data_IF_916067868244
#
_entry.id   IF_916067868244
#
_cell.length_a   1.000
_cell.length_b   1.000
_cell.length_c   1.000
_cell.angle_alpha   90.00
_cell.angle_beta   90.00
_cell.angle_gamma   90.00
#
_symmetry.space_group_name_H-M   'P 1'
#
loop_
_entity.id
_entity.type
_entity.pdbx_description
1 polymer ?
#
# COMPACT_ATOMS: atom_id res chain seq x y z
N UNK A 1 8.04 7.66 15.82
CA UNK A 1 7.07 6.06 16.36
C UNK A 1 6.75 5.82 14.91
N UNK A 2 7.20 6.04 13.96
CA UNK A 2 6.57 5.11 12.81
C UNK A 2 7.49 3.98 12.61
N UNK A 3 8.84 3.68 13.47
CA UNK A 3 9.28 2.46 13.71
C UNK A 3 8.58 1.53 14.93
N UNK A 4 7.40 1.67 15.58
CA UNK A 4 7.00 0.99 16.93
C UNK A 4 5.98 0.68 16.30
N UNK A 5 5.33 -0.37 15.83
CA UNK A 5 3.90 -0.82 15.31
C UNK A 5 2.76 -0.64 16.60
N UNK A 6 3.12 -0.79 17.78
CA UNK A 6 2.27 -0.29 18.95
C UNK A 6 2.16 0.77 19.19
N UNK A 7 3.03 1.55 19.49
CA UNK A 7 2.71 2.71 20.03
C UNK A 7 2.38 3.66 18.63
N UNK A 8 2.67 3.06 17.21
CA UNK A 8 2.17 4.01 16.42
C UNK A 8 0.59 3.70 15.79
N UNK A 9 0.35 2.92 16.22
CA UNK A 9 -1.06 2.25 15.87
C UNK A 9 -1.99 3.58 17.14
N UNK A 10 -1.21 2.94 18.57
CA UNK A 10 -2.08 3.47 19.57
C UNK A 10 -2.27 5.60 19.14
N UNK A 11 -0.92 6.23 18.62
CA UNK A 11 -1.03 7.69 18.57
C UNK A 11 -1.70 8.09 17.63
N UNK A 12 -1.75 6.85 16.51
CA UNK A 12 -2.56 7.12 14.97
C UNK A 12 -4.08 7.44 15.39
N UNK A 13 -4.48 6.04 16.63
CA UNK A 13 -5.64 5.82 16.56
C UNK A 13 -6.89 7.19 17.23
N UNK A 14 -5.59 7.41 18.27
CA UNK A 14 -5.54 8.61 19.35
C UNK A 14 -5.90 9.93 18.79
N UNK A 15 -4.91 10.22 17.30
CA UNK A 15 -4.88 11.17 17.01
C UNK A 15 -6.24 11.36 15.98
N UNK A 16 -6.85 10.45 15.42
CA UNK A 16 -8.08 10.46 14.33
C UNK A 16 -9.32 10.64 14.97
N UNK A 17 -9.31 10.16 16.78
CA UNK A 17 -10.37 10.15 17.59
C UNK A 17 -10.34 11.90 17.64
N UNK A 18 -8.95 12.23 18.46
CA UNK A 18 -9.19 13.85 18.85
C UNK A 18 -9.35 14.59 17.22
N UNK A 19 -9.44 14.33 16.04
CA UNK A 19 -9.13 15.28 14.94
C UNK A 19 -11.05 14.63 14.22
N UNK A 20 -11.12 13.96 14.66
CA UNK A 20 -13.27 14.07 14.82
C UNK A 20 -13.93 14.51 15.46
N UNK A 21 -12.77 14.81 16.94
CA UNK A 21 -13.73 15.29 18.07
C UNK A 21 -13.29 17.29 17.71
N UNK A 22 -12.62 17.63 17.43
CA UNK A 22 -12.42 18.98 16.76
C UNK A 22 -13.49 19.41 15.90
N UNK A 23 -13.67 18.39 14.92
CA UNK A 23 -15.16 18.85 14.19
C UNK A 23 -16.35 18.59 14.68
N UNK A 24 -16.74 17.65 15.36
CA UNK A 24 -17.91 17.07 16.54
C UNK A 24 -17.82 16.80 17.63
N UNK A 25 -18.64 16.80 18.72
CA UNK A 25 -18.56 15.86 19.58
C UNK A 25 -18.37 13.96 19.16
N UNK A 26 -17.35 13.36 19.41
CA UNK A 26 -17.66 11.80 19.08
C UNK A 26 -18.34 11.28 19.54
N UNK A 27 -19.50 10.21 18.82
CA UNK A 27 -19.78 9.38 20.20
C UNK A 27 -19.43 8.11 20.22
N UNK A 28 -19.34 7.37 21.51
CA UNK A 28 -19.34 6.03 22.24
C UNK A 28 -18.82 5.04 20.49
N UNK A 29 -20.28 4.97 19.50
CA UNK A 29 -20.03 4.35 18.35
C UNK A 29 -18.95 4.67 17.19
N UNK A 30 -18.75 6.27 17.18
CA UNK A 30 -17.87 6.16 16.08
C UNK A 30 -16.41 5.77 16.63
N UNK A 31 -16.00 6.04 18.36
CA UNK A 31 -14.75 5.77 18.74
C UNK A 31 -14.57 4.10 18.73
N UNK A 32 -15.49 3.88 18.74
CA UNK A 32 -15.39 2.08 18.66
C UNK A 32 -14.93 1.86 16.94
N UNK A 33 -15.73 2.42 16.51
CA UNK A 33 -15.52 2.13 14.82
C UNK A 33 -14.40 2.54 14.66
N UNK A 34 -13.72 3.76 14.88
CA UNK A 34 -12.27 4.46 14.83
C UNK A 34 -11.18 3.17 15.11
N UNK A 35 -11.30 2.81 16.74
CA UNK A 35 -10.46 1.61 17.15
C UNK A 35 -10.71 0.65 16.33
N UNK A 36 -11.67 0.01 15.94
CA UNK A 36 -11.87 -1.22 15.10
C UNK A 36 -11.26 -0.96 13.76
N UNK A 37 -11.04 -0.10 13.24
CA UNK A 37 -10.20 0.07 11.58
C UNK A 37 -9.02 0.29 11.84
N UNK A 38 -8.52 1.24 12.75
CA UNK A 38 -7.19 2.19 13.08
C UNK A 38 -6.19 1.06 14.34
N UNK A 39 -6.96 1.07 15.49
CA UNK A 39 -6.23 -0.16 16.19
C UNK A 39 -5.97 -1.49 15.93
N UNK A 40 -4.71 -1.40 16.42
CA UNK A 40 -4.08 -2.94 16.06
C UNK A 40 -4.54 -3.59 18.41
N UNK A 41 -4.50 -5.12 18.25
CA UNK A 41 -4.49 -5.72 18.59
C UNK A 41 -4.95 -5.12 20.70
N UNK A 42 -3.62 -5.40 21.25
CA UNK A 42 -3.55 -4.56 22.61
C UNK A 42 -3.74 -3.41 22.74
N UNK A 43 -3.42 -2.26 22.02
CA UNK A 43 -4.02 -0.99 21.35
C UNK A 43 -5.28 -0.84 21.73
N UNK A 44 -6.24 -1.28 21.36
CA UNK A 44 -7.37 -1.10 20.72
C UNK A 44 -8.08 -1.54 22.37
N UNK A 45 -7.61 -2.35 23.21
CA UNK A 45 -7.78 -2.86 24.51
C UNK A 45 -7.44 -1.77 25.87
N UNK A 46 -6.19 -1.03 25.35
CA UNK A 46 -5.84 0.32 25.99
C UNK A 46 -6.46 1.71 26.09
N UNK A 47 -6.65 1.62 24.62
CA UNK A 47 -7.63 2.74 24.19
C UNK A 47 -9.01 2.77 24.89
N UNK A 48 -9.47 1.74 24.98
CA UNK A 48 -10.99 1.82 25.11
C UNK A 48 -10.89 1.99 26.71
N UNK A 49 -10.04 1.52 27.65
CA UNK A 49 -10.08 1.17 29.06
C UNK A 49 -9.42 2.82 29.56
N UNK A 50 -8.65 3.85 28.60
CA UNK A 50 -8.22 4.57 28.71
C UNK A 50 -9.48 5.60 28.76
N UNK A 51 -9.95 5.65 27.78
CA UNK A 51 -11.42 6.60 27.51
C UNK A 51 -12.45 6.40 28.43
N UNK A 52 -12.91 5.51 29.06
CA UNK A 52 -13.86 4.93 29.93
C UNK A 52 -13.07 5.17 31.54
N UNK A 53 -11.97 5.32 31.87
CA UNK A 53 -11.06 5.74 32.90
C UNK A 53 -11.01 7.57 32.89
N UNK A 54 -11.20 7.56 31.74
CA UNK A 54 -11.27 9.63 31.77
C UNK A 54 -9.47 9.87 32.24
N UNK A 55 -8.63 8.67 31.50
CA UNK A 55 -7.25 9.10 31.89
C UNK A 55 -6.47 10.46 30.40
N UNK A 56 -7.51 10.09 29.43
CA UNK A 56 -7.53 10.65 28.38
C UNK A 56 -7.90 12.63 28.67
N UNK A 57 -7.14 13.94 28.92
CA UNK A 57 -8.15 15.06 29.45
C UNK A 57 -8.24 15.98 27.92
N UNK A 58 -7.62 15.34 27.10
CA UNK A 58 -7.43 16.06 25.82
C UNK A 58 -9.46 15.01 24.89
N UNK A 59 -10.11 14.50 25.35
CA UNK A 59 -10.96 13.63 25.14
C UNK A 59 -12.48 13.92 26.21
N UNK A 60 -12.89 15.13 26.66
CA UNK A 60 -14.15 15.33 27.20
C UNK A 60 -15.50 13.88 27.41
N UNK A 61 -15.86 13.55 28.79
CA UNK A 61 -16.87 12.46 28.55
C UNK A 61 -18.09 12.56 27.29
N UNK A 62 -18.31 14.18 27.32
CA UNK A 62 -19.47 14.26 26.25
C UNK A 62 -18.88 14.43 24.86
N UNK A 63 -17.49 13.68 24.81
CA UNK A 63 -17.23 13.29 23.58
C UNK A 63 -16.55 14.73 22.15
N UNK A 64 -16.65 15.84 23.50
CA UNK A 64 -15.62 16.86 23.14
C UNK A 64 -14.30 16.80 23.49
N UNK A 65 -13.71 17.99 22.60
CA UNK A 65 -12.40 18.10 22.59
C UNK A 65 -11.73 19.72 23.22
N UNK A 66 -10.89 20.08 23.71
CA UNK A 66 -10.29 21.55 23.96
C UNK A 66 -9.40 22.19 22.97
N UNK A 67 -9.48 20.85 21.85
CA UNK A 67 -8.17 21.18 20.87
C UNK A 67 -8.86 21.95 19.58
N UNK A 68 -8.36 23.29 18.75
CA UNK A 68 -9.14 24.10 18.39
C UNK A 68 -8.42 23.14 17.02
N UNK A 69 -7.15 22.75 16.62
CA UNK A 69 -7.03 22.10 15.33
C UNK A 69 -6.71 20.58 15.41
N UNK A 70 -6.64 19.75 14.78
CA UNK A 70 -6.41 18.43 14.73
C UNK A 70 -4.79 18.23 14.90
N UNK A 71 -5.03 17.15 15.58
CA UNK A 71 -3.63 16.81 16.53
C UNK A 71 -2.44 16.31 15.01
N UNK A 72 -1.45 16.81 15.11
CA UNK A 72 -0.37 16.67 14.24
C UNK A 72 0.92 15.91 14.70
N UNK A 73 1.22 14.47 14.00
CA UNK A 73 2.40 13.95 14.48
C UNK A 73 3.87 14.14 13.77
N UNK A 74 4.57 15.25 14.32
CA UNK A 74 4.92 15.69 13.32
C UNK A 74 6.55 14.29 13.44
N UNK A 75 7.13 14.25 11.82
CA UNK A 75 8.22 13.60 11.94
C UNK A 75 9.25 13.56 12.66
N UNK A 76 10.05 12.96 13.18
CA UNK A 76 11.34 12.66 13.56
C UNK A 76 12.46 13.28 12.52
N UNK A 77 13.45 13.93 13.42
CA UNK A 77 14.96 13.85 12.26
C UNK A 77 15.23 12.71 11.85
N UNK A 78 15.15 11.35 12.49
CA UNK A 78 15.30 10.08 12.25
C UNK A 78 14.32 9.59 11.15
N UNK A 79 12.98 9.62 11.25
CA UNK A 79 12.24 9.48 10.21
C UNK A 79 12.22 9.75 9.26
N UNK A 80 12.27 11.28 9.16
CA UNK A 80 12.64 12.29 8.08
C UNK A 80 13.65 11.95 7.07
N UNK A 81 15.13 11.22 7.58
CA UNK A 81 15.88 11.20 7.03
C UNK A 81 15.97 10.03 6.61
N UNK A 82 15.17 8.28 7.35
CA UNK A 82 15.01 7.61 6.83
C UNK A 82 13.70 7.02 5.40
N UNK A 83 12.84 8.07 5.40
CA UNK A 83 12.17 8.38 4.72
C UNK A 83 12.43 9.10 3.69
N UNK A 84 13.40 10.27 3.20
CA UNK A 84 14.24 10.37 2.43
C UNK A 84 14.96 9.54 1.50
N UNK A 85 15.68 8.43 2.66
CA UNK A 85 16.43 7.39 1.61
C UNK A 85 15.67 6.64 1.07
N UNK A 86 14.27 6.16 1.58
CA UNK A 86 13.06 5.40 0.54
C UNK A 86 12.86 6.16 -0.45
N UNK A 87 12.64 7.15 -0.30
CA UNK A 87 11.98 7.83 -1.67
C UNK A 87 13.41 8.21 -2.45
N UNK A 88 14.61 7.92 -2.46
CA UNK A 88 15.79 7.24 -3.31
C UNK A 88 15.71 6.25 -4.16
N UNK A 89 14.58 5.17 -3.94
CA UNK A 89 14.61 4.36 -4.68
C UNK A 89 13.44 4.80 -5.82
N UNK A 90 14.36 4.72 -7.09
CA UNK A 90 13.31 4.83 -8.16
C UNK A 90 11.94 4.18 -8.57
N UNK A 91 11.49 3.41 -7.67
CA UNK A 91 10.30 3.07 -7.68
C UNK A 91 9.60 3.85 -6.97
N UNK A 92 9.53 4.65 -6.10
CA UNK A 92 8.64 5.57 -5.80
C UNK A 92 8.38 6.62 -6.69
N UNK A 93 9.20 6.47 -7.67
CA UNK A 93 8.59 6.99 -8.77
C UNK A 93 6.91 6.64 -9.14
N UNK A 94 7.11 5.46 -9.10
CA UNK A 94 5.71 4.77 -9.39
C UNK A 94 4.99 5.44 -9.18
N UNK A 95 4.66 6.10 -7.91
CA UNK A 95 3.48 5.77 -7.20
C UNK A 95 3.28 7.54 -6.76
N UNK A 96 2.14 8.23 -6.99
CA UNK A 96 2.12 9.63 -6.66
C UNK A 96 1.78 9.81 -4.97
N UNK A 97 2.65 10.32 -4.20
CA UNK A 97 2.83 10.45 -2.91
C UNK A 97 3.73 11.78 -3.00
N UNK A 98 2.49 11.99 -1.95
CA UNK A 98 2.03 13.28 -1.29
C UNK A 98 3.74 13.00 -0.30
N UNK A 99 4.52 13.97 -1.06
CA UNK A 99 5.67 13.61 -0.24
C UNK A 99 6.15 15.31 1.23
N UNK A 100 6.05 15.08 1.95
CA UNK A 100 6.59 16.47 2.95
C UNK A 100 7.86 16.71 2.73
N UNK A 101 8.07 18.12 2.82
CA UNK A 101 8.94 18.89 2.25
C UNK A 101 10.54 18.10 3.40
N UNK A 102 11.09 17.53 2.61
CA UNK A 102 12.29 16.92 2.92
C UNK A 102 13.44 17.37 2.21
N UNK A 103 13.75 19.01 1.70
CA UNK A 103 14.44 19.00 1.00
C UNK A 103 16.08 19.20 1.19
N UNK A 104 15.87 19.81 2.60
CA UNK A 104 17.37 20.17 3.63
C UNK A 104 17.28 18.74 4.41
N UNK A 105 16.97 17.76 4.33
CA UNK A 105 17.09 16.63 4.77
C UNK A 105 17.70 15.24 4.06
N UNK A 106 19.15 15.07 5.28
CA UNK A 106 19.78 14.14 4.66
C UNK A 106 19.45 12.92 4.80
N UNK A 107 19.86 12.12 3.65
CA UNK A 107 19.11 10.49 3.52
C UNK A 107 19.82 10.06 4.90
N UNK A 108 19.66 8.53 5.18
CA UNK A 108 20.08 7.65 6.26
C UNK A 108 21.25 6.93 5.49
N UNK A 109 20.56 6.42 4.12
CA UNK A 109 21.97 5.75 3.32
C UNK A 109 21.27 6.54 1.54
N UNK A 110 22.21 5.87 0.60
CA UNK A 110 21.81 6.16 -0.79
C UNK A 110 22.12 4.97 -1.20
N UNK A 111 21.80 5.02 -2.66
CA UNK A 111 21.92 3.62 -3.43
C UNK A 111 23.45 3.03 -3.11
N UNK A 112 24.10 4.52 -3.39
CA UNK A 112 25.26 4.16 -3.65
C UNK A 112 26.56 3.66 -2.55
N UNK A 113 25.43 3.64 -1.29
CA UNK A 113 26.01 2.54 -0.15
C UNK A 113 25.72 1.60 0.28
N UNK A 114 24.71 1.04 -0.72
CA UNK A 114 25.16 -0.77 -1.07
C UNK A 114 24.22 -1.26 -1.84
N UNK A 115 24.82 -2.94 -2.17
CA UNK A 115 24.76 -3.60 -3.69
C UNK A 115 23.67 -4.69 -3.82
N UNK A 116 22.85 -4.86 -4.31
CA UNK A 116 21.78 -5.64 -4.26
C UNK A 116 22.83 -6.73 -5.11
N UNK A 117 23.10 -7.95 -4.45
CA UNK A 117 23.61 -9.54 -4.37
C UNK A 117 22.77 -10.30 -5.27
N UNK A 118 21.37 -10.51 -5.19
CA UNK A 118 20.55 -11.35 -5.93
C UNK A 118 19.29 -10.66 -7.06
N UNK A 119 20.23 -9.68 -7.74
CA UNK A 119 19.59 -9.38 -8.84
C UNK A 119 19.85 -10.01 -10.02
N UNK A 120 19.26 -10.23 -11.35
CA UNK A 120 19.33 -11.16 -11.69
C UNK A 120 19.30 -10.46 -13.54
N UNK A 121 18.74 -9.05 -13.20
CA UNK A 121 18.54 -8.73 -14.73
C UNK A 121 18.16 -7.36 -14.36
N UNK A 122 17.71 -6.38 -15.99
CA UNK A 122 18.09 -4.90 -15.61
C UNK A 122 17.03 -4.17 -15.16
N UNK A 123 16.17 -4.91 -14.69
CA UNK A 123 15.03 -4.50 -13.85
C UNK A 123 14.00 -4.16 -14.92
N UNK A 124 13.00 -2.77 -14.27
CA UNK A 124 12.43 -2.22 -15.47
C UNK A 124 12.45 -0.88 -15.30
N UNK A 125 12.24 -0.30 -16.39
CA UNK A 125 12.99 1.13 -16.63
C UNK A 125 11.81 1.93 -16.15
N UNK A 126 12.20 2.11 -14.71
CA UNK A 126 11.88 2.84 -13.08
C UNK A 126 11.93 4.57 -13.53
N UNK A 127 12.64 4.87 -14.21
CA UNK A 127 12.70 6.26 -14.70
C UNK A 127 12.32 6.88 -15.92
N UNK A 128 11.56 6.30 -16.97
CA UNK A 128 11.15 6.19 -18.29
C UNK A 128 9.88 6.72 -17.35
N UNK A 129 9.34 8.00 -18.42
CA UNK A 129 8.57 8.60 -18.20
C UNK A 129 7.01 8.10 -18.53
N UNK A 130 7.56 7.38 -20.03
CA UNK A 130 6.23 6.38 -20.48
C UNK A 130 6.08 5.29 -19.67
N UNK A 131 6.73 4.27 -19.05
CA UNK A 131 6.59 3.43 -18.04
C UNK A 131 6.15 3.93 -16.77
N UNK A 132 6.60 5.12 -16.17
CA UNK A 132 5.49 5.53 -15.38
C UNK A 132 4.15 5.65 -15.35
N UNK A 133 3.82 6.28 -16.25
CA UNK A 133 2.27 6.85 -16.64
C UNK A 133 1.66 5.65 -17.21
N UNK A 134 2.28 4.21 -17.81
CA UNK A 134 1.58 3.34 -18.30
C UNK A 134 1.70 2.01 -17.01
N UNK A 135 1.90 2.44 -15.57
CA UNK A 135 2.40 1.36 -14.38
C UNK A 135 1.33 2.39 -13.65
N UNK A 136 0.95 3.64 -13.79
CA UNK A 136 -0.13 4.04 -12.77
C UNK A 136 -1.42 4.34 -13.17
N UNK A 137 -1.68 4.38 -14.53
CA UNK A 137 -3.25 3.58 -15.94
C UNK A 137 -3.36 2.65 -15.36
N UNK A 138 -2.32 1.25 -15.14
CA UNK A 138 -2.71 0.19 -14.52
C UNK A 138 -3.16 -0.15 -13.33
N UNK A 139 -1.96 0.35 -12.36
CA UNK A 139 -2.76 0.56 -10.98
C UNK A 139 -3.80 0.90 -10.71
N UNK A 140 -4.88 1.95 -11.53
CA UNK A 140 -6.13 2.52 -11.08
C UNK A 140 -6.54 1.58 -12.13
N UNK A 141 -6.42 0.84 -13.32
CA UNK A 141 -7.18 0.02 -13.45
C UNK A 141 -7.12 -1.00 -12.86
N UNK A 142 -6.47 -1.65 -12.12
CA UNK A 142 -6.56 -2.74 -11.17
C UNK A 142 -7.84 -2.37 -9.43
N UNK A 143 -7.67 -1.52 -9.33
CA UNK A 143 -7.58 -0.50 -8.02
C UNK A 143 -9.35 -0.45 -8.71
N UNK A 144 -9.78 0.14 -9.64
CA UNK A 144 -11.37 0.45 -9.94
C UNK A 144 -11.82 -1.01 -11.02
N UNK A 145 -11.21 -1.95 -11.02
CA UNK A 145 -11.60 -3.32 -11.97
C UNK A 145 -11.56 -2.98 -12.90
N UNK A 146 -11.53 -1.83 -13.93
CA UNK A 146 -11.70 -1.52 -15.13
C UNK A 146 -10.77 -2.10 -16.04
N UNK A 147 -11.76 -3.02 -17.36
CA UNK A 147 -10.89 -3.50 -18.65
C UNK A 147 -10.17 -2.34 -19.26
N UNK A 148 -8.55 -2.93 -19.71
CA UNK A 148 -7.43 -2.62 -20.53
C UNK A 148 -7.41 -3.27 -22.20
N UNK A 149 -7.33 -2.09 -22.96
CA UNK A 149 -6.53 -2.71 -24.02
C UNK A 149 -5.58 -2.39 -23.63
N UNK A 150 -4.59 -3.43 -24.21
CA UNK A 150 -3.09 -3.19 -23.99
C UNK A 150 -2.82 -3.76 -25.35
N UNK A 151 -1.42 -3.28 -25.64
CA UNK A 151 -0.45 -3.38 -26.94
C UNK A 151 1.28 -3.56 -26.22
N UNK A 152 1.13 -4.40 -26.53
CA UNK A 152 2.95 -5.23 -26.40
C UNK A 152 3.44 -5.66 -27.34
N UNK A 153 4.86 -6.18 -27.45
CA UNK A 153 5.65 -6.81 -27.82
C UNK A 153 5.11 -8.29 -27.98
N UNK A 154 5.37 -9.44 -28.58
CA UNK A 154 5.14 -10.85 -28.60
C UNK A 154 6.77 -11.03 -27.92
N UNK A 155 6.85 -12.37 -28.11
CA UNK A 155 8.68 -12.66 -27.51
C UNK A 155 9.75 -12.86 -28.70
N UNK A 156 8.59 -12.48 -30.18
CA UNK A 156 9.80 -12.53 -31.65
C UNK A 156 9.46 -10.89 -31.98
N UNK A 157 9.04 -10.00 -30.82
CA UNK A 157 9.48 -8.09 -31.39
C UNK A 157 8.13 -7.82 -31.84
N UNK A 158 6.91 -9.01 -32.71
CA UNK A 158 5.76 -8.31 -32.99
C UNK A 158 4.77 -8.14 -32.16
N UNK A 159 4.21 -6.44 -32.35
CA UNK A 159 3.32 -5.73 -31.89
C UNK A 159 1.93 -7.04 -31.81
N UNK A 160 1.45 -7.00 -30.60
CA UNK A 160 -0.08 -7.39 -30.11
C UNK A 160 -0.48 -6.81 -29.36
N UNK A 161 -1.97 -7.06 -29.86
CA UNK A 161 -3.05 -6.01 -28.96
C UNK A 161 -4.05 -6.83 -28.14
N UNK A 162 -4.47 -6.62 -27.01
CA UNK A 162 -5.20 -7.49 -26.74
C UNK A 162 -6.60 -6.34 -25.65
N UNK A 163 -7.46 -7.43 -25.35
CA UNK A 163 -8.06 -6.24 -24.56
C UNK A 163 -7.93 -7.74 -22.94
N UNK A 164 -8.00 -6.85 -21.90
CA UNK A 164 -7.66 -7.92 -20.82
C UNK A 164 -8.19 -6.91 -19.37
N UNK A 165 -9.08 -7.86 -18.56
CA UNK A 165 -9.05 -7.74 -17.50
C UNK A 165 -7.88 -7.38 -16.07
N UNK A 166 -7.73 -6.53 -15.72
CA UNK A 166 -6.47 -6.03 -14.90
C UNK A 166 -7.13 -7.09 -13.62
N UNK A 167 -6.53 -8.05 -13.03
CA UNK A 167 -6.20 -8.72 -11.60
C UNK A 167 -5.94 -7.89 -10.50
N UNK A 168 -4.43 -8.19 -10.96
CA UNK A 168 -3.20 -7.71 -9.38
C UNK A 168 -2.38 -7.31 -10.37
N UNK A 169 -1.24 -6.44 -9.44
CA UNK A 169 0.61 -6.36 -9.74
C UNK A 169 1.26 -7.35 -9.10
N UNK A 170 2.18 -8.39 -9.73
CA UNK A 170 2.70 -8.63 -8.72
C UNK A 170 4.37 -7.94 -9.40
N UNK A 171 4.87 -7.93 -8.02
CA UNK A 171 6.76 -8.17 -8.06
C UNK A 171 7.56 -8.98 -8.02
N UNK A 172 8.48 -8.84 -8.82
CA UNK A 172 9.16 -10.26 -8.25
C UNK A 172 10.65 -9.38 -8.44
N UNK A 173 10.92 -9.45 -6.81
CA UNK A 173 12.22 -9.00 -6.51
C UNK A 173 13.61 -9.29 -7.05
N UNK A 174 13.27 -10.47 -7.21
CA UNK A 174 14.78 -11.23 -8.25
C UNK A 174 14.96 -11.09 -9.60
N UNK A 175 14.20 -10.04 -10.41
CA UNK A 175 14.16 -9.68 -11.38
C UNK A 175 13.98 -8.50 -11.78
N UNK A 176 13.67 -7.97 -10.53
CA UNK A 176 13.09 -6.31 -10.55
C UNK A 176 12.16 -5.89 -11.30
N UNK A 177 11.36 -6.51 -11.33
CA UNK A 177 10.09 -6.56 -12.61
C UNK A 177 8.68 -6.30 -12.24
N UNK A 178 7.84 -5.49 -12.58
CA UNK A 178 6.30 -5.81 -12.01
C UNK A 178 6.08 -6.62 -13.84
N UNK A 179 4.38 -6.87 -12.94
CA UNK A 179 3.73 -8.50 -13.94
C UNK A 179 2.09 -7.76 -13.64
N UNK A 180 1.59 -7.87 -14.77
CA UNK A 180 0.48 -7.65 -14.75
C UNK A 180 -0.13 -9.61 -14.64
N UNK A 181 -0.85 -9.01 -13.57
CA UNK A 181 -2.03 -10.80 -14.13
C UNK A 181 -2.76 -10.22 -14.59
N UNK A 182 -3.50 -10.75 -15.30
CA UNK A 182 -4.93 -10.70 -15.98
C UNK A 182 -6.05 -11.93 -16.32
N UNK A 183 -7.04 -11.42 -16.82
CA UNK A 183 -8.25 -12.46 -17.39
C UNK A 183 -8.73 -12.02 -18.11
N UNK A 184 -9.53 -12.49 -18.48
CA UNK A 184 -10.46 -12.46 -19.88
C UNK A 184 -9.91 -12.27 -22.04
N UNK A 185 -8.69 -12.52 -21.49
CA UNK A 185 -7.81 -13.06 -22.85
C UNK A 185 -7.74 -14.54 -22.79
N UNK A 186 -7.47 -15.19 -23.63
CA UNK A 186 -7.06 -16.80 -23.80
C UNK A 186 -5.38 -17.18 -23.48
N UNK A 187 -5.20 -16.01 -24.21
CA UNK A 187 -3.32 -16.49 -24.53
C UNK A 187 -2.25 -15.50 -23.58
N UNK A 188 -3.13 -14.62 -22.74
CA UNK A 188 -2.39 -13.47 -21.92
C UNK A 188 -2.93 -13.42 -20.64
N UNK A 189 -2.27 -13.94 -19.93
CA UNK A 189 -2.44 -14.37 -17.99
C UNK A 189 -1.91 -13.63 -17.05
N UNK A 190 -0.31 -13.51 -18.01
CA UNK A 190 0.54 -12.39 -17.46
C UNK A 190 1.45 -11.82 -18.08
N UNK A 191 1.80 -10.19 -17.97
CA UNK A 191 2.47 -9.89 -18.71
C UNK A 191 3.27 -8.57 -18.08
N UNK A 192 4.76 -8.83 -18.63
CA UNK A 192 5.95 -7.91 -17.85
C UNK A 192 5.00 -6.31 -18.46
N UNK A 193 4.88 -5.54 -17.11
CA UNK A 193 4.86 -4.03 -18.01
C UNK A 193 5.65 -3.45 -19.11
N UNK A 194 7.10 -3.80 -18.17
CA UNK A 194 8.05 -3.15 -19.66
C UNK A 194 7.92 -3.36 -21.22
N UNK A 195 7.08 -4.76 -21.02
CA UNK A 195 6.90 -5.25 -22.43
C UNK A 195 5.45 -4.50 -22.85
N UNK A 196 4.62 -3.87 -22.77
CA UNK A 196 3.75 -2.71 -22.55
C UNK A 196 4.42 -1.70 -23.12
N UNK A 197 3.57 -1.55 -24.56
CA UNK A 197 3.85 -0.27 -25.72
C UNK A 197 2.74 1.02 -25.01
N UNK A 198 1.79 0.63 -24.86
CA UNK A 198 0.25 1.41 -24.83
C UNK A 198 -0.74 1.11 -24.29
N UNK A 199 -1.10 1.32 -23.31
CA UNK A 199 -2.40 0.97 -22.73
C UNK A 199 -3.45 2.16 -22.42
N UNK A 200 -5.01 1.28 -22.42
CA UNK A 200 -6.16 2.64 -22.51
C UNK A 200 -7.15 1.93 -21.60
N UNK A 201 -8.01 2.67 -21.01
CA UNK A 201 -8.84 2.24 -20.36
C UNK A 201 -10.20 1.93 -21.20
N UNK A 202 -10.73 0.66 -20.88
CA UNK A 202 -12.27 0.25 -22.47
C UNK A 202 -12.95 0.62 -21.22
N UNK A 203 -14.34 1.52 -21.85
CA UNK A 203 -15.47 1.79 -21.49
C UNK A 203 -16.44 0.50 -21.09
N UNK A 204 -15.92 -0.67 -22.11
CA UNK A 204 -16.96 -1.41 -22.37
C UNK A 204 -16.66 -2.84 -21.02
N UNK A 205 -17.91 -3.07 -20.47
CA UNK A 205 -17.30 -4.44 -19.64
C UNK A 205 -16.71 -6.00 -20.34
N UNK A 206 -15.62 -6.40 -20.29
CA UNK A 206 -15.33 -8.04 -21.02
C UNK A 206 -15.91 -8.62 -20.04
N UNK A 207 -16.53 -9.11 -20.42
CA UNK A 207 -17.25 -10.49 -20.02
C UNK A 207 -16.41 -11.56 -19.49
N UNK A 208 -16.35 -12.00 -18.27
CA UNK A 208 -15.49 -12.58 -17.74
C UNK A 208 -15.83 -14.05 -18.14
N UNK A 209 -15.11 -14.75 -18.46
CA UNK A 209 -15.39 -16.55 -18.58
C UNK A 209 -15.57 -17.26 -17.18
N UNK A 210 -16.83 -17.54 -16.82
CA UNK A 210 -16.64 -18.53 -15.32
C UNK A 210 -15.70 -19.73 -15.53
N UNK A 211 -14.90 -19.54 -14.84
CA UNK A 211 -13.77 -20.53 -14.34
C UNK A 211 -12.37 -19.75 -14.34
N UNK A 212 -11.75 -18.76 -14.33
CA UNK A 212 -10.74 -18.24 -13.63
C UNK A 212 -11.88 -17.53 -12.09
N UNK A 213 -11.78 -18.58 -11.53
CA UNK A 213 -11.30 -18.63 -9.70
C UNK A 213 -10.42 -16.90 -9.23
N UNK A 214 -11.25 -16.33 -9.11
CA UNK A 214 -10.90 -15.06 -8.14
C UNK A 214 -9.48 -15.61 -7.25
N UNK A 215 -8.68 -15.20 -7.08
CA UNK A 215 -7.69 -15.60 -5.79
C UNK A 215 -8.67 -15.70 -4.46
N UNK A 216 -9.33 -16.29 -4.56
CA UNK A 216 -10.10 -17.02 -3.21
C UNK A 216 -8.73 -16.86 -1.93
N UNK A 217 -9.24 -16.29 -0.99
CA UNK A 217 -8.27 -16.45 0.29
C UNK A 217 -8.32 -17.81 0.50
N UNK A 218 -7.28 -18.54 0.50
CA UNK A 218 -7.49 -20.24 0.72
C UNK A 218 -7.23 -19.75 2.18
N UNK A 219 -7.77 -20.15 3.37
CA UNK A 219 -7.33 -20.55 4.61
C UNK A 219 -6.49 -21.63 4.41
N UNK A 220 -5.07 -21.46 4.88
CA UNK A 220 -4.30 -22.54 5.29
C UNK A 220 -4.19 -22.94 6.46
N UNK A 221 -4.44 -23.64 7.29
CA UNK A 221 -4.69 -24.61 8.59
C UNK A 221 -3.17 -24.62 8.69
N UNK A 222 -2.45 -24.22 9.58
CA UNK A 222 -1.26 -24.89 9.75
C UNK A 222 -1.26 -25.59 11.30
N UNK A 223 -0.89 -27.11 11.20
CA UNK A 223 -0.71 -27.36 12.27
C UNK A 223 0.64 -27.52 12.62
N UNK A 224 0.88 -27.18 14.35
CA UNK A 224 2.18 -27.50 14.41
C UNK A 224 2.95 -29.09 14.88
N UNK A 225 3.72 -29.69 14.23
CA UNK A 225 4.19 -30.69 14.25
C UNK A 225 4.94 -30.88 15.68
N UNK A 226 5.94 -29.92 15.70
CA UNK A 226 6.44 -29.68 16.76
C UNK A 226 6.63 -29.07 17.49
N UNK A 227 6.46 -29.38 18.80
CA UNK A 227 5.91 -27.95 20.01
C UNK A 227 7.96 -27.38 20.10
N UNK A 228 8.82 -27.58 19.90
CA UNK A 228 10.06 -26.70 19.39
C UNK A 228 9.41 -25.83 18.43
N UNK A 229 8.82 -25.70 17.75
CA UNK A 229 8.86 -24.81 16.48
C UNK A 229 8.16 -23.10 16.75
N UNK A 230 9.12 -22.44 16.51
CA UNK A 230 8.31 -20.57 16.59
C UNK A 230 7.57 -20.18 16.50
N UNK A 231 5.97 -20.70 15.94
CA UNK A 231 5.17 -20.54 16.13
C UNK A 231 4.25 -20.64 17.10
N UNK A 232 5.07 -21.04 17.83
CA UNK A 232 4.01 -21.13 19.63
C UNK A 232 4.48 -20.54 20.68
N UNK A 233 5.16 -19.44 19.90
CA UNK A 233 5.95 -18.41 21.08
C UNK A 233 5.52 -16.66 20.55
#
# INVERSE_FOLDING_TARGET
>A
MLFHEIYGAYYRTMGRILSAAVCHPVTQEEIRRIIRIHAFGESALAIESAIREERWQLLHPDGSTPLQHAPELPLTSLEKRWLKSLLLDPRARLFELEIPDLEDVQPLFTPADYRIFDRYGDGDPYEDAGYIQRFRMILAAVRDRQPLSICMLDRRGNSMQCNVMPEYLEYSEKDDKFRLMTSGCRYVTIVNLARIIQCELLHKSIRRKPGCQSCADRTVGLEVQDGRNALER
#
